data_IF_319667977372
#
_entry.id   IF_319667977372
#
_cell.length_a   1.000
_cell.length_b   1.000
_cell.length_c   1.000
_cell.angle_alpha   90.00
_cell.angle_beta   90.00
_cell.angle_gamma   90.00
#
_symmetry.space_group_name_H-M   'P 1'
#
loop_
_entity.id
_entity.type
_entity.pdbx_description
1 polymer ?
#
# COMPACT_ATOMS: atom_id res chain seq x y z
N UNK A 1 0.63 20.39 -10.11
CA UNK A 1 0.23 19.38 -9.42
C UNK A 1 -0.10 18.03 -10.61
N UNK A 2 -1.11 18.50 -11.21
CA UNK A 2 -1.98 17.87 -12.61
C UNK A 2 -0.62 17.16 -13.58
N UNK A 3 0.08 17.74 -14.19
CA UNK A 3 1.13 17.89 -14.97
C UNK A 3 2.34 16.66 -14.39
N UNK A 4 2.76 16.88 -13.13
CA UNK A 4 3.51 15.62 -13.35
C UNK A 4 3.47 14.65 -11.99
N UNK A 5 1.85 14.09 -11.91
CA UNK A 5 1.33 13.17 -11.74
C UNK A 5 0.94 12.08 -13.01
N UNK A 6 0.50 13.16 -14.45
CA UNK A 6 0.40 11.97 -15.64
C UNK A 6 1.68 11.91 -15.97
N UNK A 7 3.19 12.66 -16.17
CA UNK A 7 4.59 12.30 -16.43
C UNK A 7 5.10 10.88 -15.60
N UNK A 8 4.45 11.15 -14.06
CA UNK A 8 4.80 9.93 -12.92
C UNK A 8 4.31 8.35 -13.37
N UNK A 9 2.68 8.70 -14.17
CA UNK A 9 2.20 7.50 -14.11
C UNK A 9 3.27 7.16 -15.94
N UNK A 10 3.01 7.64 -16.86
CA UNK A 10 3.87 7.11 -17.56
C UNK A 10 5.26 7.00 -17.70
N UNK A 11 5.82 6.84 -16.72
CA UNK A 11 7.05 6.27 -16.29
C UNK A 11 7.12 5.08 -15.61
N UNK A 12 5.51 4.43 -15.02
CA UNK A 12 5.24 3.47 -14.64
C UNK A 12 5.19 2.41 -15.70
N UNK A 13 5.84 1.09 -16.03
CA UNK A 13 5.53 0.11 -16.48
C UNK A 13 4.60 -0.65 -15.83
N UNK A 14 3.49 -0.67 -16.50
CA UNK A 14 2.20 -1.76 -16.44
C UNK A 14 2.74 -3.41 -15.75
N UNK A 15 3.65 -3.75 -16.48
CA UNK A 15 3.94 -5.64 -16.72
C UNK A 15 5.04 -5.60 -15.55
N UNK A 16 5.44 -5.16 -14.90
CA UNK A 16 6.38 -4.92 -13.27
C UNK A 16 5.84 -4.40 -12.02
N UNK A 17 6.38 -4.67 -10.94
CA UNK A 17 6.34 -3.34 -9.65
C UNK A 17 7.20 -2.85 -10.03
N UNK A 18 6.56 -1.53 -10.09
CA UNK A 18 7.35 -0.16 -10.65
C UNK A 18 7.15 1.08 -9.56
N UNK A 19 8.51 1.91 -9.60
CA UNK A 19 8.04 2.71 -8.98
C UNK A 19 9.43 3.95 -9.33
N UNK A 20 8.11 5.34 -9.10
CA UNK A 20 8.01 6.37 -9.50
C UNK A 20 8.64 7.63 -8.22
N UNK A 21 9.88 8.27 -8.13
CA UNK A 21 9.85 9.04 -6.49
C UNK A 21 9.14 10.63 -7.44
N UNK A 22 8.31 10.79 -6.49
CA UNK A 22 7.94 12.21 -6.64
C UNK A 22 8.72 13.75 -6.41
N UNK A 23 9.22 13.32 -5.25
CA UNK A 23 9.98 14.34 -4.33
C UNK A 23 10.47 13.78 -3.40
N UNK A 24 11.78 13.99 -3.63
CA UNK A 24 12.99 13.71 -2.45
C UNK A 24 13.17 12.11 -1.82
N UNK A 25 12.29 11.54 -2.57
CA UNK A 25 12.31 10.03 -2.33
C UNK A 25 10.73 10.21 -0.55
N UNK A 26 10.49 11.54 -0.42
CA UNK A 26 9.26 11.50 0.37
C UNK A 26 7.82 11.44 0.30
N UNK A 27 7.58 11.37 -1.37
CA UNK A 27 6.56 11.01 -2.15
C UNK A 27 6.74 10.06 -3.10
N UNK A 28 6.46 8.96 -2.89
CA UNK A 28 6.64 7.76 -4.25
C UNK A 28 5.66 7.35 -4.45
N UNK A 29 5.32 7.11 -6.17
CA UNK A 29 4.30 6.43 -6.72
C UNK A 29 4.70 4.73 -6.90
N UNK A 30 4.23 3.90 -6.88
CA UNK A 30 4.83 2.55 -7.56
C UNK A 30 3.07 1.73 -8.39
N UNK A 31 3.10 1.11 -9.16
CA UNK A 31 2.53 0.20 -9.63
C UNK A 31 2.49 -0.89 -9.11
N UNK A 32 1.52 -2.06 -8.90
CA UNK A 32 1.86 -3.53 -8.56
C UNK A 32 1.42 -3.66 -9.94
N UNK A 33 2.06 -5.43 -9.79
CA UNK A 33 2.20 -5.92 -10.72
C UNK A 33 0.89 -6.66 -11.35
N UNK A 34 0.39 -6.72 -12.27
CA UNK A 34 -0.97 -7.12 -12.58
C UNK A 34 -1.31 -8.77 -13.20
N UNK A 35 -0.36 -8.73 -13.49
CA UNK A 35 -0.72 -10.62 -13.04
C UNK A 35 0.32 -11.33 -12.75
N UNK A 36 -0.41 -12.48 -11.83
CA UNK A 36 0.45 -12.95 -10.99
C UNK A 36 0.14 -14.58 -11.46
N UNK A 37 0.75 -14.98 -11.14
CA UNK A 37 0.69 -16.89 -11.18
C UNK A 37 0.04 -17.44 -11.05
N UNK A 38 -0.70 -18.19 -11.03
CA UNK A 38 -1.77 -19.28 -10.69
C UNK A 38 -2.01 -19.73 -9.41
N UNK A 39 -0.93 -19.40 -8.35
CA UNK A 39 -0.54 -20.03 -6.63
C UNK A 39 -0.46 -19.02 -6.08
N UNK A 40 -0.46 -17.39 -6.81
CA UNK A 40 -0.43 -16.36 -6.05
C UNK A 40 -1.29 -15.75 -5.64
N UNK A 41 -1.68 -15.00 -5.16
CA UNK A 41 -3.15 -14.18 -4.60
C UNK A 41 -3.27 -12.82 -5.99
N UNK A 42 -4.65 -12.83 -6.11
CA UNK A 42 -4.65 -11.81 -7.38
C UNK A 42 -4.60 -10.82 -6.89
N UNK A 43 -4.56 -10.16 -4.90
CA UNK A 43 -4.10 -9.06 -4.65
C UNK A 43 -2.76 -8.03 -4.81
N UNK A 44 -2.16 -9.05 -5.42
CA UNK A 44 -0.40 -9.35 -5.38
C UNK A 44 0.22 -8.88 -4.16
N UNK A 45 -0.06 -8.66 -3.41
CA UNK A 45 -0.11 -8.49 -1.45
C UNK A 45 1.41 -8.66 -1.13
N UNK A 46 2.00 -9.69 -1.67
CA UNK A 46 3.50 -9.89 -1.65
C UNK A 46 4.17 -9.05 -2.19
N UNK A 47 4.08 -8.25 -3.21
CA UNK A 47 4.96 -7.47 -3.99
C UNK A 47 4.09 -6.09 -3.31
N UNK A 48 3.58 -5.75 -2.89
CA UNK A 48 3.01 -4.45 -1.92
C UNK A 48 4.05 -4.56 -0.57
N UNK A 49 3.68 -5.77 0.32
CA UNK A 49 4.74 -5.90 1.50
C UNK A 49 6.06 -5.34 1.43
N UNK A 50 7.07 -5.94 0.60
CA UNK A 50 7.83 -5.87 0.04
C UNK A 50 8.22 -4.26 -0.67
N UNK A 51 7.34 -3.60 -0.81
CA UNK A 51 7.75 -2.68 -1.62
C UNK A 51 7.58 -1.28 -0.08
N UNK A 52 6.34 -1.68 0.41
CA UNK A 52 6.65 -0.64 1.74
C UNK A 52 7.77 -0.99 2.59
N UNK A 53 8.32 -2.24 2.90
CA UNK A 53 9.74 -2.89 3.56
C UNK A 53 10.67 -1.92 2.90
N UNK A 54 10.67 -2.21 1.76
CA UNK A 54 11.89 -1.29 1.08
C UNK A 54 12.04 -0.26 0.61
N UNK A 55 10.51 0.93 0.90
CA UNK A 55 10.74 2.31 0.77
C UNK A 55 10.32 3.30 1.86
N UNK A 56 9.65 2.71 2.89
CA UNK A 56 9.25 3.43 4.25
C UNK A 56 10.30 2.70 5.08
N UNK A 57 11.01 1.81 5.10
CA UNK A 57 12.07 1.06 6.43
C UNK A 57 10.92 1.30 7.64
N UNK A 58 11.33 1.00 8.82
CA UNK A 58 10.83 0.63 10.29
C UNK A 58 11.13 2.53 10.94
N UNK A 59 11.70 3.13 10.16
CA UNK A 59 12.03 4.76 10.95
C UNK A 59 11.12 5.61 11.00
N UNK A 60 10.03 5.63 10.13
CA UNK A 60 9.16 6.63 9.86
C UNK A 60 7.35 6.55 9.93
N UNK A 61 7.45 7.86 10.28
CA UNK A 61 5.69 7.56 10.05
C UNK A 61 5.19 7.88 8.85
N UNK A 62 4.25 7.35 8.26
CA UNK A 62 3.81 7.44 7.07
C UNK A 62 2.59 7.71 6.98
N UNK A 63 2.06 7.84 5.37
CA UNK A 63 0.94 7.36 4.90
C UNK A 63 1.19 7.10 3.65
N UNK A 64 0.12 5.91 3.27
CA UNK A 64 0.00 5.01 2.48
C UNK A 64 -1.09 5.20 1.52
N UNK A 65 -1.76 5.76 0.87
CA UNK A 65 -2.67 5.75 0.10
C UNK A 65 -2.54 4.21 -1.08
N UNK A 66 -3.62 2.86 -0.79
CA UNK A 66 -3.73 2.30 -1.92
C UNK A 66 -5.06 1.64 -2.53
N UNK A 67 -4.59 1.93 -3.96
CA UNK A 67 -5.88 1.65 -5.08
C UNK A 67 -6.02 0.48 -5.35
N UNK A 68 -6.95 -0.18 -4.54
CA UNK A 68 -7.33 -1.77 -5.23
C UNK A 68 -8.87 -1.86 -5.26
N UNK A 69 -9.33 -2.96 -5.48
CA UNK A 69 -10.87 -3.73 -5.46
C UNK A 69 -10.42 -3.87 -4.09
N UNK A 70 -12.15 -3.72 -3.58
CA UNK A 70 -12.95 -4.25 -2.85
C UNK A 70 -12.26 -5.45 -1.71
N UNK A 71 -12.49 -6.64 -2.84
CA UNK A 71 -11.82 -8.00 -2.62
C UNK A 71 -10.64 -8.13 -1.67
N UNK A 72 -9.53 -6.87 -2.61
CA UNK A 72 -7.66 -7.07 -2.02
C UNK A 72 -7.57 -6.23 -1.11
N UNK A 73 -8.45 -5.64 -0.24
CA UNK A 73 -8.56 -4.50 0.70
C UNK A 73 -8.06 -5.42 1.90
N UNK A 74 -8.38 -6.37 2.48
CA UNK A 74 -7.96 -7.04 3.50
C UNK A 74 -6.38 -7.80 3.32
N UNK A 75 -6.21 -8.33 2.01
CA UNK A 75 -4.93 -9.25 2.05
C UNK A 75 -3.83 -7.97 1.61
N UNK A 76 -4.40 -6.72 1.43
CA UNK A 76 -3.36 -5.60 1.19
C UNK A 76 -3.10 -4.94 2.63
N UNK A 77 -4.16 -4.65 3.70
CA UNK A 77 -4.04 -4.71 4.29
C UNK A 77 -2.96 -5.04 5.38
N UNK A 78 -2.99 -6.62 5.53
CA UNK A 78 -2.55 -7.81 6.06
C UNK A 78 -1.14 -7.55 5.57
N UNK A 79 -0.67 -7.22 4.18
CA UNK A 79 0.74 -6.69 3.90
C UNK A 79 1.49 -5.52 4.48
N UNK A 80 0.60 -4.35 4.02
CA UNK A 80 1.10 -3.29 5.05
C UNK A 80 1.40 -3.52 6.37
N UNK A 81 0.57 -4.01 6.96
CA UNK A 81 1.03 -4.22 8.71
C UNK A 81 2.05 -5.12 8.83
N UNK A 82 2.20 -6.52 8.38
CA UNK A 82 3.21 -6.79 8.08
C UNK A 82 4.56 -6.50 8.01
N UNK A 83 4.55 -5.38 6.88
CA UNK A 83 5.96 -4.59 6.81
C UNK A 83 6.58 -3.58 8.30
N UNK A 84 5.87 -3.33 8.84
CA UNK A 84 6.51 -2.86 10.39
C UNK A 84 6.37 -3.37 11.77
N UNK A 85 7.31 -4.61 11.60
CA UNK A 85 7.05 -5.20 12.22
C UNK A 85 7.63 -4.44 14.40
N UNK A 86 7.08 -4.92 15.11
CA UNK A 86 7.06 -4.24 16.75
C UNK A 86 8.20 -4.49 16.97
N UNK A 87 8.89 -6.13 16.96
CA UNK A 87 9.75 -6.45 18.09
C UNK A 87 11.14 -6.05 16.67
N UNK A 88 12.09 -5.18 17.83
CA UNK A 88 13.77 -5.30 17.70
C UNK A 88 14.80 -5.69 18.59
N UNK A 89 15.83 -5.98 18.49
CA UNK A 89 17.42 -6.12 19.51
C UNK A 89 17.77 -5.07 18.75
N UNK A 90 17.77 -4.50 17.97
CA UNK A 90 18.82 -3.53 17.79
C UNK A 90 19.36 -2.63 18.55
N UNK A 91 20.81 -2.58 19.01
CA UNK A 91 20.99 -1.39 20.12
C UNK A 91 20.53 -0.09 19.90
N UNK A 92 19.52 0.58 19.86
CA UNK A 92 18.76 1.94 19.71
C UNK A 92 20.27 3.28 20.14
N UNK A 93 21.04 3.66 19.00
CA UNK A 93 21.56 4.74 19.41
C UNK A 93 20.87 5.86 18.98
N UNK A 94 20.12 6.51 19.57
CA UNK A 94 19.51 8.00 19.61
C UNK A 94 17.88 7.64 18.47
N UNK A 95 17.41 7.44 18.71
CA UNK A 95 15.88 7.43 18.14
C UNK A 95 15.00 6.67 19.03
N UNK A 96 14.20 7.52 20.16
CA UNK A 96 13.17 6.97 21.07
C UNK A 96 12.67 5.84 20.08
N UNK A 97 11.57 5.22 21.21
CA UNK A 97 10.35 4.63 20.58
C UNK A 97 9.60 5.58 20.01
N UNK A 98 10.16 6.46 19.24
CA UNK A 98 8.97 7.66 18.86
C UNK A 98 7.22 6.86 18.79
N UNK A 99 6.10 7.37 19.09
CA UNK A 99 4.84 6.71 18.76
C UNK A 99 4.26 6.89 16.77
N UNK A 100 5.04 5.34 16.40
CA UNK A 100 5.44 5.74 14.88
C UNK A 100 4.06 5.39 14.04
N UNK A 101 3.27 6.42 13.94
CA UNK A 101 1.88 6.27 13.46
C UNK A 101 1.91 5.89 11.46
N UNK A 102 1.63 4.94 10.92
CA UNK A 102 1.31 4.33 9.91
C UNK A 102 -0.26 4.42 9.40
N UNK A 103 -1.04 5.43 8.55
CA UNK A 103 -1.80 5.61 8.09
C UNK A 103 -1.77 5.34 7.34
N UNK A 104 -3.24 4.51 6.64
CA UNK A 104 -3.46 3.28 5.69
C UNK A 104 -4.57 3.72 5.19
N UNK A 105 -5.21 4.73 3.51
CA UNK A 105 -6.01 4.67 3.20
C UNK A 105 -6.12 4.18 2.32
N UNK A 106 -7.45 3.18 1.83
CA UNK A 106 -7.60 2.59 0.86
C UNK A 106 -8.90 2.99 -0.07
N UNK A 107 -8.48 3.32 -1.13
CA UNK A 107 -9.15 4.02 -2.38
C UNK A 107 -9.77 2.61 -3.21
N UNK A 108 -10.99 2.33 -3.08
CA UNK A 108 -11.78 1.08 -3.18
C UNK A 108 -12.29 1.49 -5.10
N UNK A 109 -11.87 0.97 -5.66
CA UNK A 109 -12.26 0.62 -6.83
C UNK A 109 -13.42 -0.27 -7.67
N UNK A 110 -14.03 -0.25 -8.22
CA UNK A 110 -14.78 -1.32 -9.21
C UNK A 110 -13.94 -2.31 -10.15
N UNK A 111 -14.00 -3.85 -10.56
CA UNK A 111 -13.84 -4.32 -11.61
C UNK A 111 -13.32 -3.27 -12.95
N UNK A 112 -14.11 -2.34 -13.08
CA UNK A 112 -14.55 -1.51 -14.18
C UNK A 112 -14.25 0.03 -13.89
N UNK A 113 -13.19 0.13 -12.68
CA UNK A 113 -11.98 1.90 -12.55
C UNK A 113 -13.35 2.66 -12.03
N UNK A 114 -14.45 2.22 -11.65
CA UNK A 114 -15.54 3.17 -10.96
C UNK A 114 -15.17 3.49 -9.51
N UNK A 115 -15.34 4.21 -8.81
CA UNK A 115 -14.77 4.72 -7.15
C UNK A 115 -16.37 3.74 -6.71
N UNK A 116 -15.99 2.91 -5.84
CA UNK A 116 -17.47 2.39 -4.94
C UNK A 116 -17.62 3.90 -4.07
N UNK A 117 -18.57 3.99 -4.00
CA UNK A 117 -19.42 4.83 -2.97
C UNK A 117 -18.88 4.60 -1.40
N UNK A 118 -18.57 5.29 -0.53
CA UNK A 118 -18.75 4.90 0.75
C UNK A 118 -19.40 4.46 1.69
N UNK A 119 -20.85 4.40 1.18
CA UNK A 119 -21.74 2.79 1.50
C UNK A 119 -21.83 1.62 0.64
N UNK A 120 -20.93 1.54 -0.27
CA UNK A 120 -20.66 -0.01 -0.53
C UNK A 120 -19.54 -0.48 0.67
N UNK A 121 -18.62 0.70 1.42
CA UNK A 121 -17.71 -0.24 2.32
C UNK A 121 -18.45 -0.25 3.55
N UNK A 122 -19.09 0.33 4.09
CA UNK A 122 -19.88 -0.60 5.32
C UNK A 122 -19.59 -1.88 5.55
N UNK A 123 -18.73 -2.49 6.47
CA UNK A 123 -18.97 -3.93 6.46
C UNK A 123 -20.88 -3.99 7.08
N UNK A 124 -21.44 -5.22 6.83
CA UNK A 124 -22.44 -5.88 7.73
C UNK A 124 -22.02 -5.86 8.89
N UNK A 125 -22.70 -6.05 10.08
CA UNK A 125 -22.10 -6.15 11.07
C UNK A 125 -22.36 -7.74 11.08
N UNK A 126 -21.16 -7.88 11.99
CA UNK A 126 -21.16 -9.76 12.10
C UNK A 126 -22.66 -10.24 12.51
N UNK A 127 -23.00 -11.24 11.68
CA UNK A 127 -24.27 -11.45 12.24
C UNK A 127 -23.74 -12.41 13.54
N UNK A 128 -24.21 -11.90 15.06
CA UNK A 128 -24.42 -12.59 15.73
C UNK A 128 -25.00 -13.77 15.78
N UNK A 129 -23.77 -14.36 16.25
CA UNK A 129 -24.84 -16.32 16.44
C UNK A 129 -24.80 -16.68 17.78
#
# INVERSE_FOLDING_TARGET
MALTWRRALRCLQADRTDVCPLWLNMVTVAALPPAVSRHNTPSSAHALARLVETRLGAQHSAHIMVVCEKSSVFASACAVARAFPLFSRKSERSSSREDRRVTVEFFCVEPRGERLSNSALEASPPSAA
#
